data_IF_041626639192
#
_entry.id   IF_041626639192
#
_cell.length_a   1.000
_cell.length_b   1.000
_cell.length_c   1.000
_cell.angle_alpha   90.00
_cell.angle_beta   90.00
_cell.angle_gamma   90.00
#
_symmetry.space_group_name_H-M   'P 1'
#
loop_
_entity.id
_entity.type
_entity.pdbx_description
1 polymer ?
#
# COMPACT_ATOMS: atom_id res chain seq x y z
N UNK A 1 15.67 16.53 -1.02
CA UNK A 1 15.41 15.57 -2.48
C UNK A 1 14.91 14.14 -1.43
N UNK A 2 16.18 13.98 -0.68
CA UNK A 2 15.67 12.32 -0.62
C UNK A 2 14.07 12.18 0.59
N UNK A 3 13.40 12.91 1.26
CA UNK A 3 12.20 12.44 1.52
C UNK A 3 11.30 12.58 0.73
N UNK A 4 11.30 13.03 -0.83
CA UNK A 4 10.42 12.71 -1.65
C UNK A 4 10.65 11.53 -2.41
N UNK A 5 11.48 11.27 -2.43
CA UNK A 5 12.02 9.91 -2.85
C UNK A 5 11.27 8.43 -2.15
N UNK A 6 11.47 8.93 -0.75
CA UNK A 6 11.01 8.01 0.01
C UNK A 6 9.41 8.12 0.23
N UNK A 7 9.08 8.61 -0.09
CA UNK A 7 6.96 9.55 -0.37
C UNK A 7 7.01 8.48 -1.38
N UNK A 8 7.73 8.48 -2.58
CA UNK A 8 7.15 7.87 -3.70
C UNK A 8 7.47 5.95 -3.39
N UNK A 9 8.19 5.85 -3.20
CA UNK A 9 8.89 4.66 -2.64
C UNK A 9 7.57 3.70 -2.32
N UNK A 10 7.44 4.17 -1.05
CA UNK A 10 6.22 4.07 -0.15
C UNK A 10 4.70 4.23 -0.88
N UNK A 11 4.38 5.18 -1.55
CA UNK A 11 3.17 5.01 -1.95
C UNK A 11 3.10 4.00 -3.33
N UNK A 12 3.94 3.38 -4.19
CA UNK A 12 4.30 2.95 -4.97
C UNK A 12 4.38 0.96 -4.28
N UNK A 13 4.66 0.91 -3.35
CA UNK A 13 4.92 -0.26 -2.68
C UNK A 13 3.59 -0.33 -1.82
N UNK A 14 2.81 0.47 -1.50
CA UNK A 14 1.40 0.06 -0.72
C UNK A 14 0.44 0.72 -1.56
N UNK A 15 0.59 0.59 -2.54
CA UNK A 15 0.02 0.51 -3.98
C UNK A 15 0.08 -0.50 -4.31
N UNK A 16 0.88 -1.55 -4.88
CA UNK A 16 1.30 -2.52 -5.27
C UNK A 16 0.80 -3.96 -4.45
N UNK A 17 0.85 -3.61 -2.96
CA UNK A 17 0.01 -4.35 -2.25
C UNK A 17 -1.01 -5.03 -1.98
N UNK A 18 -1.65 -3.48 -1.91
CA UNK A 18 -3.19 -3.05 -2.27
C UNK A 18 -3.97 -3.52 -3.24
N UNK A 19 -3.29 -3.69 -4.48
CA UNK A 19 -3.65 -3.40 -6.00
C UNK A 19 -3.64 -5.15 -6.05
N UNK A 20 -2.66 -6.14 -5.58
CA UNK A 20 -2.53 -7.19 -5.84
C UNK A 20 -3.24 -8.14 -5.23
N UNK A 21 -4.20 -9.12 -5.69
CA UNK A 21 -5.21 -9.68 -5.95
C UNK A 21 -4.79 -10.72 -6.13
N UNK A 22 -5.35 -12.68 -4.75
CA UNK A 22 -4.95 -13.37 -5.61
C UNK A 22 -6.83 -14.42 -5.23
N UNK A 23 -7.05 -14.90 -6.73
CA UNK A 23 -8.14 -15.71 -6.41
C UNK A 23 -7.67 -17.13 -6.18
N UNK A 24 -9.03 -17.80 -5.46
CA UNK A 24 -8.78 -18.89 -5.26
C UNK A 24 -9.89 -19.62 -5.40
N UNK A 25 -9.87 -20.44 -6.12
CA UNK A 25 -11.20 -21.45 -7.09
C UNK A 25 -11.26 -22.73 -6.34
N UNK A 26 -12.38 -22.97 -5.81
CA UNK A 26 -12.68 -24.74 -5.20
C UNK A 26 -13.44 -25.33 -5.94
N UNK A 27 -13.08 -26.38 -6.61
CA UNK A 27 -13.80 -27.03 -7.51
C UNK A 27 -14.83 -27.97 -6.71
N UNK A 28 -16.09 -27.76 -6.82
CA UNK A 28 -16.61 -28.82 -6.40
C UNK A 28 -16.88 -30.13 -7.07
N UNK A 29 -16.84 -31.52 -5.51
CA UNK A 29 -17.04 -32.69 -6.27
C UNK A 29 -18.00 -33.02 -7.18
N UNK A 30 -18.16 -33.79 -8.22
CA UNK A 30 -19.08 -34.73 -9.02
C UNK A 30 -20.49 -34.90 -8.09
N UNK A 31 -21.72 -33.99 -7.65
CA UNK A 31 -22.86 -34.62 -7.08
C UNK A 31 -22.72 -32.87 -5.72
N UNK A 32 -21.57 -32.55 -5.50
CA UNK A 32 -21.66 -31.75 -4.52
C UNK A 32 -21.91 -30.17 -4.34
N UNK A 33 -22.53 -29.96 -5.55
CA UNK A 33 -22.99 -28.52 -5.68
C UNK A 33 -21.95 -27.38 -6.50
N UNK A 34 -22.20 -26.30 -6.55
CA UNK A 34 -21.63 -25.40 -7.42
C UNK A 34 -20.04 -25.22 -7.08
N UNK A 35 -19.11 -24.75 -7.98
CA UNK A 35 -17.85 -24.53 -7.59
C UNK A 35 -17.56 -23.21 -7.10
N UNK A 36 -17.30 -22.46 -6.27
CA UNK A 36 -16.91 -21.46 -5.90
C UNK A 36 -15.40 -20.48 -6.10
N UNK A 37 -15.14 -19.20 -6.55
CA UNK A 37 -14.06 -18.65 -6.83
C UNK A 37 -14.26 -17.93 -5.52
N UNK A 38 -12.77 -17.25 -5.04
CA UNK A 38 -12.73 -16.47 -3.58
C UNK A 38 -11.73 -15.55 -4.00
N UNK A 39 -12.23 -14.19 -4.21
CA UNK A 39 -10.97 -13.21 -4.96
C UNK A 39 -10.64 -12.85 -3.53
N UNK A 40 -9.31 -12.51 -2.62
CA UNK A 40 -9.17 -11.70 -1.39
C UNK A 40 -7.36 -10.79 -2.21
N UNK A 41 -7.58 -10.24 -1.47
CA UNK A 41 -6.19 -8.96 -1.42
C UNK A 41 -4.90 -9.98 -1.00
N UNK A 42 -3.87 -10.37 -1.33
CA UNK A 42 -2.87 -10.95 -1.15
C UNK A 42 -2.20 -10.71 0.19
N UNK A 43 -2.14 -9.99 0.72
CA UNK A 43 -1.69 -9.87 2.08
C UNK A 43 -2.71 -9.82 3.21
N UNK A 44 -3.99 -10.64 2.83
CA UNK A 44 -5.41 -10.63 3.54
C UNK A 44 -6.10 -9.23 3.77
N UNK A 45 -6.76 -8.93 4.47
CA UNK A 45 -8.04 -7.82 4.78
C UNK A 45 -7.10 -7.12 5.87
N UNK A 46 -6.51 -7.88 6.75
CA UNK A 46 -6.16 -7.55 7.82
C UNK A 46 -4.50 -6.59 7.82
N UNK A 47 -3.56 -7.03 6.60
CA UNK A 47 -2.67 -6.68 5.93
C UNK A 47 -2.83 -5.35 4.99
N UNK A 48 -4.18 -5.84 4.62
CA UNK A 48 -4.68 -4.38 3.67
C UNK A 48 -4.77 -3.04 4.96
N UNK A 49 -5.67 -3.05 5.44
CA UNK A 49 -5.86 -2.11 6.79
C UNK A 49 -4.36 -1.78 7.13
N UNK A 50 -3.16 -2.55 7.38
CA UNK A 50 -1.54 -2.33 8.30
C UNK A 50 -1.07 -1.61 7.45
N UNK A 51 -1.19 -2.59 6.14
CA UNK A 51 -0.46 -1.66 5.22
C UNK A 51 -0.88 -0.03 4.94
N UNK A 52 -2.03 0.30 3.99
CA UNK A 52 -2.81 1.60 4.52
C UNK A 52 -2.45 2.42 5.42
N UNK A 53 -2.67 1.83 6.54
CA UNK A 53 -2.27 2.42 7.88
C UNK A 53 -1.01 3.01 7.82
N UNK A 54 -0.04 2.11 7.76
CA UNK A 54 1.63 2.49 7.89
C UNK A 54 2.09 3.66 6.45
N UNK A 55 1.29 3.44 5.52
CA UNK A 55 1.65 3.91 4.19
C UNK A 55 1.48 5.30 4.20
N UNK A 56 0.34 5.51 5.47
CA UNK A 56 -0.73 7.27 5.59
C UNK A 56 0.80 7.66 6.60
N UNK A 57 0.72 7.17 7.62
CA UNK A 57 1.78 7.65 8.26
C UNK A 57 2.88 8.19 7.85
N UNK A 58 3.96 7.31 7.45
CA UNK A 58 5.35 7.08 6.53
C UNK A 58 4.59 8.96 5.31
N UNK A 59 4.03 8.63 4.94
CA UNK A 59 3.37 10.13 3.69
C UNK A 59 3.31 11.38 4.75
N UNK A 60 2.73 11.13 5.57
CA UNK A 60 2.23 12.55 6.80
C UNK A 60 3.98 12.88 7.31
N UNK A 61 4.58 11.64 7.79
CA UNK A 61 6.22 12.41 7.98
C UNK A 61 6.93 13.06 7.00
N UNK A 62 6.56 11.92 5.95
CA UNK A 62 7.47 12.87 5.03
C UNK A 62 7.86 14.25 4.38
N UNK A 63 6.08 14.36 4.52
CA UNK A 63 5.39 15.87 4.39
C UNK A 63 6.07 16.63 5.15
N UNK A 64 5.65 16.18 6.53
CA UNK A 64 6.15 17.09 7.46
C UNK A 64 7.93 16.90 7.51
N UNK A 65 8.58 16.67 7.00
CA UNK A 65 9.88 17.11 7.16
C UNK A 65 10.15 17.74 5.96
N UNK A 66 9.39 17.59 5.16
CA UNK A 66 9.50 18.28 3.44
C UNK A 66 9.35 20.15 3.82
N UNK A 67 7.86 19.80 4.54
CA UNK A 67 7.66 21.16 5.11
C UNK A 67 8.81 21.90 6.19
N UNK A 68 9.14 21.41 6.94
CA UNK A 68 10.30 21.31 7.73
C UNK A 68 11.15 22.05 7.39
N UNK A 69 11.65 21.69 6.30
CA UNK A 69 12.87 21.81 5.43
C UNK A 69 12.86 23.04 4.71
N UNK A 70 11.61 23.13 4.22
CA UNK A 70 11.01 24.32 3.43
C UNK A 70 11.67 25.87 4.51
N UNK A 71 10.65 25.43 5.42
CA UNK A 71 10.60 26.23 6.56
C UNK A 71 11.56 26.53 7.60
N UNK A 72 12.93 25.99 7.59
CA UNK A 72 14.19 26.21 7.98
C UNK A 72 15.26 27.05 6.79
N UNK A 73 14.86 27.44 5.67
CA UNK A 73 15.43 27.61 5.09
C UNK A 73 16.52 27.26 4.38
N UNK A 74 16.04 25.86 4.40
CA UNK A 74 17.32 24.66 3.80
C UNK A 74 16.75 24.15 2.54
N UNK A 75 16.18 24.70 1.85
CA UNK A 75 15.79 24.53 0.20
C UNK A 75 16.49 25.22 -0.70
N UNK A 76 17.49 24.77 -1.52
CA UNK A 76 18.14 24.87 -2.67
C UNK A 76 17.11 24.37 -3.08
N UNK A 77 16.66 25.73 -4.06
CA UNK A 77 15.48 25.32 -5.55
C UNK A 77 16.81 25.24 -6.25
N UNK A 78 17.29 23.80 -6.74
CA UNK A 78 18.28 23.14 -7.70
C UNK A 78 17.24 21.94 -8.11
#
# INVERSE_FOLDING_TARGET
MGWATVAVVVVVTVSMLLLVQTTTCRDAAPGAGTSSCTTTPMIGVAGTWIAGVTGAVVLAVCVWQIVRAARSGRVPID
#
